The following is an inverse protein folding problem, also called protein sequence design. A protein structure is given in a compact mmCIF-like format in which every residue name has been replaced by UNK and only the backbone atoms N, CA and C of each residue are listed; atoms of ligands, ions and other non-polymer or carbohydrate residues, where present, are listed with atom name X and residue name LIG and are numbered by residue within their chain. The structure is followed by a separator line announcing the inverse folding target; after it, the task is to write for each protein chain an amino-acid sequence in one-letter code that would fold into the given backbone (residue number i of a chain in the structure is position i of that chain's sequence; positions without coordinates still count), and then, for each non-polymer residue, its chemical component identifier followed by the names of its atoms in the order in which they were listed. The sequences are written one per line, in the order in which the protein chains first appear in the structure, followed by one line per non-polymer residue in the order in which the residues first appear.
data_IF_599220614646
#
_entry.id   IF_599220614646
#
_cell.length_a   1.000
_cell.length_b   1.000
_cell.length_c   1.000
_cell.angle_alpha   90.00
_cell.angle_beta   90.00
_cell.angle_gamma   90.00
#
_symmetry.space_group_name_H-M   'P 1'
#
loop_
_entity.id
_entity.type
_entity.pdbx_description
1 polymer ?
#
# COMPACT_ATOMS: atom_id res chain seq x y z
N UNK A 1 0.77 6.46 -18.65
CA UNK A 1 2.22 6.74 -18.06
C UNK A 1 2.42 8.26 -17.89
N UNK A 2 1.32 8.70 -17.03
CA UNK A 2 1.78 10.16 -16.82
C UNK A 2 1.74 10.65 -15.67
N UNK A 3 2.06 9.65 -14.69
CA UNK A 3 2.26 10.16 -12.97
C UNK A 3 3.49 10.21 -12.67
N UNK A 4 4.59 10.08 -13.52
CA UNK A 4 5.98 9.70 -12.62
C UNK A 4 6.85 11.49 -12.80
N UNK A 5 6.44 11.86 -14.08
CA UNK A 5 7.09 13.12 -14.44
C UNK A 5 6.13 14.67 -14.25
N UNK A 6 6.25 14.55 -12.60
CA UNK A 6 5.59 15.99 -12.47
C UNK A 6 6.29 17.16 -13.11
N UNK A 7 5.61 18.31 -12.84
CA UNK A 7 6.42 19.59 -13.41
C UNK A 7 7.40 20.00 -12.51
N UNK A 8 7.54 19.56 -11.64
CA UNK A 8 8.65 19.49 -10.58
C UNK A 8 9.76 18.69 -10.99
N UNK A 9 9.36 17.57 -11.78
CA UNK A 9 10.75 17.13 -12.59
C UNK A 9 11.33 17.68 -13.92
N UNK A 10 10.28 18.45 -14.48
CA UNK A 10 10.50 18.98 -15.46
C UNK A 10 11.78 20.42 -15.29
N UNK A 11 11.33 20.94 -14.54
CA UNK A 11 12.15 23.06 -14.05
C UNK A 11 13.63 22.72 -14.67
N UNK A 12 14.59 21.49 -14.30
CA UNK A 12 16.09 21.72 -14.78
C UNK A 12 16.40 20.89 -16.18
N UNK A 13 16.20 20.09 -16.34
CA UNK A 13 16.42 19.00 -17.44
C UNK A 13 15.06 19.43 -18.97
N UNK A 14 14.46 19.79 -18.69
CA UNK A 14 13.41 20.91 -19.46
C UNK A 14 14.39 21.44 -20.82
N UNK A 15 15.42 22.25 -19.92
CA UNK A 15 16.07 23.15 -21.25
C UNK A 15 17.41 22.71 -21.60
N UNK A 16 17.81 21.40 -21.43
CA UNK A 16 19.26 20.58 -21.76
C UNK A 16 18.63 19.70 -22.48
N UNK A 17 20.04 19.16 -23.36
CA UNK A 17 19.84 18.50 -23.90
C UNK A 17 20.24 17.18 -23.77
N UNK A 18 19.96 15.86 -24.11
CA UNK A 18 19.77 14.41 -23.24
C UNK A 18 21.35 14.03 -23.35
N UNK A 19 22.18 14.46 -24.21
CA UNK A 19 23.11 14.48 -24.90
C UNK A 19 24.53 15.33 -23.21
N UNK A 20 24.05 16.38 -23.39
CA UNK A 20 24.37 17.04 -22.56
C UNK A 20 24.01 17.19 -20.69
N UNK A 21 23.13 16.00 -20.63
CA UNK A 21 23.28 15.74 -19.09
C UNK A 21 24.42 15.27 -18.48
N UNK A 22 25.24 15.98 -17.78
CA UNK A 22 26.54 15.36 -16.61
C UNK A 22 25.97 14.44 -15.30
N UNK A 23 26.67 13.69 -15.00
CA UNK A 23 26.77 13.16 -13.75
C UNK A 23 26.57 14.03 -12.35
N UNK A 24 26.95 15.55 -12.54
CA UNK A 24 26.99 16.30 -11.50
C UNK A 24 25.59 17.01 -11.46
N UNK A 25 24.98 17.08 -12.76
CA UNK A 25 23.45 17.80 -12.76
C UNK A 25 22.63 16.71 -12.21
N UNK A 26 22.88 15.44 -12.62
CA UNK A 26 21.85 14.28 -11.96
C UNK A 26 22.50 14.52 -10.38
N UNK A 27 23.41 14.88 -10.10
CA UNK A 27 23.83 14.31 -8.46
C UNK A 27 22.87 15.54 -7.37
N UNK A 28 23.11 16.77 -7.53
CA UNK A 28 22.60 18.16 -7.89
C UNK A 28 21.02 18.02 -7.67
N UNK A 29 20.63 17.65 -8.62
CA UNK A 29 19.38 17.20 -8.52
C UNK A 29 18.92 15.92 -7.40
N UNK A 30 19.48 15.11 -7.40
CA UNK A 30 19.50 14.04 -6.57
C UNK A 30 19.08 14.31 -4.90
N UNK A 31 20.12 15.57 -4.76
CA UNK A 31 20.42 15.99 -3.62
C UNK A 31 19.22 16.99 -2.96
N UNK A 32 18.78 17.80 -4.06
CA UNK A 32 17.52 18.75 -3.80
C UNK A 32 16.10 17.95 -3.72
N UNK A 33 15.91 16.77 -4.11
CA UNK A 33 14.81 15.69 -4.27
C UNK A 33 15.28 15.30 -2.71
N UNK A 34 16.16 14.95 -1.97
CA UNK A 34 16.22 14.51 -1.26
C UNK A 34 16.09 15.24 0.11
N UNK A 35 16.32 16.33 -0.29
CA UNK A 35 16.14 17.42 0.93
C UNK A 35 14.65 17.83 1.17
N UNK A 36 14.05 18.22 -0.01
CA UNK A 36 12.94 18.79 -0.33
C UNK A 36 11.45 17.67 -0.15
N UNK A 37 12.17 16.29 -0.45
CA UNK A 37 11.30 15.58 -1.23
C UNK A 37 11.08 14.39 0.37
N UNK A 38 10.09 13.47 0.21
CA UNK A 38 10.00 12.39 1.24
C UNK A 38 10.92 11.19 1.34
N UNK A 39 11.56 10.77 2.50
CA UNK A 39 12.11 9.39 2.38
C UNK A 39 11.89 8.77 1.24
N UNK A 40 12.72 8.21 0.47
CA UNK A 40 13.05 7.39 -0.78
C UNK A 40 13.05 7.86 -1.96
N UNK A 41 12.01 9.34 -2.09
CA UNK A 41 11.61 10.05 -3.32
C UNK A 41 12.96 10.01 -4.62
N UNK A 42 13.47 10.55 -3.69
CA UNK A 42 15.02 10.53 -4.66
C UNK A 42 15.56 9.48 -5.34
N UNK A 43 15.95 8.07 -4.45
CA UNK A 43 15.90 7.18 -5.29
C UNK A 43 14.95 6.82 -6.39
N UNK A 44 13.51 6.81 -6.19
CA UNK A 44 12.73 6.69 -7.11
C UNK A 44 12.66 7.78 -8.22
N UNK A 45 13.02 8.73 -8.01
CA UNK A 45 13.43 9.25 -9.31
C UNK A 45 15.16 9.21 -10.01
N UNK A 46 15.56 8.85 -9.23
CA UNK A 46 16.90 8.26 -9.88
C UNK A 46 17.18 7.37 -10.68
N UNK A 47 16.47 6.18 -9.99
CA UNK A 47 16.29 4.75 -10.62
C UNK A 47 15.23 5.21 -12.00
N UNK A 48 14.59 5.84 -12.03
CA UNK A 48 13.75 6.14 -13.53
C UNK A 48 15.03 6.80 -14.51
N UNK A 49 15.24 7.60 -14.54
CA UNK A 49 16.10 8.47 -14.69
C UNK A 49 17.43 7.70 -15.51
N UNK A 50 17.98 6.50 -14.54
CA UNK A 50 18.88 5.73 -14.92
C UNK A 50 18.15 4.78 -15.85
N UNK A 51 16.72 4.35 -15.81
CA UNK A 51 16.62 3.47 -17.01
C UNK A 51 16.00 4.08 -18.42
N UNK A 52 15.76 5.66 -17.93
CA UNK A 52 16.11 6.48 -19.50
C UNK A 52 17.12 6.52 -20.12
N UNK A 53 18.20 6.80 -19.12
CA UNK A 53 19.66 7.40 -20.05
C UNK A 53 20.46 5.65 -20.58
N UNK A 54 19.54 4.75 -19.82
CA UNK A 54 20.35 2.94 -19.98
C UNK A 54 19.70 2.72 -21.20
N UNK A 55 18.57 3.04 -21.72
CA UNK A 55 17.61 3.08 -22.83
C UNK A 55 18.49 4.22 -23.95
N UNK A 56 18.36 5.00 -23.62
CA UNK A 56 19.55 6.10 -24.38
C UNK A 56 20.72 5.91 -24.84
N UNK A 57 21.60 4.77 -24.04
CA UNK A 57 23.19 4.71 -23.94
C UNK A 57 22.88 3.00 -25.26
N UNK A 58 21.84 2.87 -25.14
CA UNK A 58 22.00 1.48 -25.32
C UNK A 58 22.06 -0.29 -24.69
N UNK A 59 22.67 0.19 -23.59
CA UNK A 59 22.66 -0.49 -22.41
C UNK A 59 21.52 -0.85 -21.97
N UNK A 60 20.08 -0.65 -22.28
CA UNK A 60 19.10 -1.37 -21.40
C UNK A 60 18.74 -2.59 -22.34
N UNK A 61 17.88 -3.82 -21.44
CA UNK A 61 17.52 -4.56 -22.50
C UNK A 61 15.95 -5.07 -21.62
N UNK A 62 14.74 -5.10 -22.91
CA UNK A 62 14.92 -5.66 -24.28
C UNK A 62 15.25 -4.47 -25.00
N UNK A 63 16.10 -4.05 -26.45
CA UNK A 63 15.92 -3.32 -26.92
C UNK A 63 15.53 -3.48 -28.75
N UNK A 64 14.64 -2.56 -29.35
CA UNK A 64 14.41 -2.88 -30.34
C UNK A 64 15.75 -3.09 -31.94
N UNK A 65 15.12 -4.17 -32.78
CA UNK A 65 16.13 -3.93 -33.53
C UNK A 65 16.47 -2.67 -34.23
N UNK A 66 17.59 -2.40 -34.72
CA UNK A 66 17.92 -0.76 -35.03
C UNK A 66 18.05 0.00 -34.03
N UNK A 67 17.42 -0.17 -33.34
CA UNK A 67 17.78 1.21 -32.05
C UNK A 67 19.24 1.79 -31.72
N UNK A 68 19.52 3.27 -31.76
CA UNK A 68 20.72 4.03 -32.41
C UNK A 68 21.02 4.83 -30.64
N UNK A 69 21.95 4.24 -30.16
CA UNK A 69 22.70 4.71 -29.04
C UNK A 69 22.79 6.88 -29.35
N UNK A 70 21.51 7.49 -28.54
CA UNK A 70 21.56 8.76 -28.79
C UNK A 70 22.92 9.56 -27.22
N UNK A 71 23.36 8.87 -26.77
CA UNK A 71 24.19 9.26 -25.57
C UNK A 71 25.05 7.91 -25.53
N UNK A 72 26.37 8.42 -25.08
CA UNK A 72 27.45 7.41 -24.97
C UNK A 72 27.25 7.01 -23.91
N UNK A 73 27.63 7.63 -22.50
CA UNK A 73 27.22 6.69 -21.26
C UNK A 73 25.86 7.69 -20.37
N UNK A 74 25.61 5.95 -19.25
CA UNK A 74 24.52 6.70 -18.90
C UNK A 74 25.16 7.77 -17.38
N UNK A 75 25.05 8.90 -17.46
CA UNK A 75 25.51 9.97 -15.98
C UNK A 75 24.89 9.44 -15.70
N UNK A 76 23.72 8.49 -14.91
CA UNK A 76 23.20 8.07 -13.36
C UNK A 76 23.88 7.11 -12.87
N UNK A 77 25.09 6.58 -13.47
CA UNK A 77 26.28 5.66 -12.94
C UNK A 77 26.84 6.72 -12.05
N UNK A 78 26.43 7.59 -11.34
CA UNK A 78 27.58 7.78 -9.95
C UNK A 78 27.21 6.48 -9.18
N UNK A 79 28.32 6.11 -8.84
CA UNK A 79 28.54 5.49 -7.87
C UNK A 79 28.11 6.62 -6.57
N UNK A 80 26.89 5.87 -6.21
CA UNK A 80 25.91 6.40 -5.20
C UNK A 80 27.02 6.28 -3.90
N UNK A 81 27.06 7.61 -3.23
CA UNK A 81 27.80 7.76 -2.09
C UNK A 81 27.00 6.76 -1.11
N UNK A 82 27.56 5.71 -0.62
CA UNK A 82 26.66 4.85 0.04
C UNK A 82 25.14 4.15 -1.04
N UNK A 83 24.87 3.00 -0.70
CA UNK A 83 23.59 2.64 -0.19
C UNK A 83 23.68 3.03 1.30
N UNK A 84 23.29 4.42 0.91
CA UNK A 84 22.70 4.62 2.17
C UNK A 84 21.83 3.35 3.16
N UNK A 85 22.49 2.62 4.01
CA UNK A 85 21.69 1.68 5.24
C UNK A 85 20.24 2.04 4.98
N UNK A 86 19.68 0.93 5.06
CA UNK A 86 17.62 1.39 4.99
C UNK A 86 18.20 2.47 6.08
N UNK A 87 17.42 3.57 6.97
CA UNK A 87 17.15 3.58 7.39
C UNK A 87 16.49 2.77 8.54
N UNK A 88 16.71 2.43 8.88
CA UNK A 88 15.99 1.42 9.87
C UNK A 88 15.80 2.89 11.03
N UNK A 89 14.48 3.25 10.80
CA UNK A 89 13.80 3.83 11.53
C UNK A 89 13.33 2.51 12.46
N UNK A 90 13.78 2.82 13.87
CA UNK A 90 13.90 1.45 14.97
C UNK A 90 12.07 0.74 14.91
N UNK A 91 12.47 -0.44 13.74
CA UNK A 91 11.45 -0.95 13.42
C UNK A 91 10.55 -1.37 14.36
N UNK A 92 9.54 -0.70 15.16
CA UNK A 92 8.42 -1.48 16.28
C UNK A 92 7.52 -2.45 16.04
N UNK A 93 8.06 -3.04 16.85
CA UNK A 93 7.28 -4.75 16.48
C UNK A 93 5.75 -4.30 16.10
N UNK A 94 5.22 -5.33 15.75
CA UNK A 94 3.85 -5.44 14.64
C UNK A 94 2.83 -4.74 15.90
N UNK A 95 2.11 -4.57 15.68
CA UNK A 95 1.10 -3.99 16.97
C UNK A 95 0.51 -4.98 17.94
N UNK A 96 0.21 -4.92 19.10
CA UNK A 96 0.13 -6.27 20.17
C UNK A 96 -1.69 -6.05 19.90
N UNK A 97 -2.09 -7.14 20.39
CA UNK A 97 -3.72 -7.47 20.09
C UNK A 97 -4.36 -6.70 20.52
N UNK A 98 -4.36 -6.22 21.87
CA UNK A 98 -4.66 -4.77 23.07
C UNK A 98 -4.66 -3.67 21.80
N UNK A 99 -3.45 -3.19 21.15
CA UNK A 99 -3.17 -1.92 20.66
C UNK A 99 -3.89 -2.42 19.26
N UNK A 100 -4.61 -3.31 18.62
CA UNK A 100 -5.06 -3.59 17.28
C UNK A 100 -6.52 -3.02 17.73
N UNK A 101 -7.14 -3.94 19.15
CA UNK A 101 -8.64 -3.89 19.68
C UNK A 101 -9.19 -2.40 19.84
N UNK A 102 -7.80 -1.47 20.28
CA UNK A 102 -7.95 0.05 20.66
C UNK A 102 -8.35 0.69 19.77
N UNK A 103 -7.13 0.23 18.22
CA UNK A 103 -7.44 1.28 16.95
C UNK A 103 -8.88 0.75 16.27
N UNK A 104 -8.93 -0.40 16.66
CA UNK A 104 -10.17 -0.69 16.11
C UNK A 104 -11.33 -0.14 16.75
N UNK A 105 -11.64 0.32 18.17
CA UNK A 105 -12.42 0.92 18.35
C UNK A 105 -12.26 2.07 18.38
N UNK A 106 -11.44 3.09 18.02
CA UNK A 106 -11.55 4.29 17.52
C UNK A 106 -11.86 4.66 16.01
N UNK A 107 -11.86 3.66 15.13
CA UNK A 107 -12.67 3.45 14.26
C UNK A 107 -14.23 3.89 13.75
N UNK A 108 -14.35 4.81 12.75
CA UNK A 108 -16.41 4.70 12.82
C UNK A 108 -16.59 2.99 12.30
N UNK A 109 -17.87 3.01 13.20
CA UNK A 109 -18.48 1.62 13.19
C UNK A 109 -18.54 1.00 12.09
N UNK A 110 -18.90 1.05 11.02
CA UNK A 110 -18.81 0.69 9.28
C UNK A 110 -17.47 -0.03 9.23
N UNK A 111 -16.14 0.82 9.65
CA UNK A 111 -14.33 0.91 9.15
C UNK A 111 -13.60 0.07 10.31
N UNK A 112 -14.39 0.16 11.15
CA UNK A 112 -13.55 -0.59 12.37
C UNK A 112 -12.91 -2.26 12.30
N UNK A 113 -13.51 -3.05 11.63
CA UNK A 113 -13.49 -4.22 10.63
C UNK A 113 -12.40 -4.27 10.19
N UNK A 114 -12.02 -3.63 8.98
CA UNK A 114 -10.96 -3.22 8.58
C UNK A 114 -9.09 -3.51 8.99
N UNK A 115 -9.53 -2.94 10.44
CA UNK A 115 -8.16 -2.99 10.92
C UNK A 115 -7.98 -4.18 11.16
N UNK A 116 -9.43 -4.90 11.72
CA UNK A 116 -8.92 -6.26 12.42
C UNK A 116 -8.59 -7.55 10.99
N UNK A 117 -9.16 -7.10 10.10
CA UNK A 117 -9.30 -8.16 8.83
C UNK A 117 -7.67 -7.57 8.42
N UNK A 118 -6.97 -6.35 8.42
CA UNK A 118 -5.60 -6.00 7.84
C UNK A 118 -4.91 -6.80 9.37
N UNK A 119 -5.13 -6.91 10.60
CA UNK A 119 -4.55 -7.16 11.65
C UNK A 119 -3.92 -8.77 11.15
N UNK A 120 -5.16 -9.32 11.10
CA UNK A 120 -4.79 -10.83 11.39
C UNK A 120 -5.33 -11.67 10.34
N UNK A 121 -6.00 -11.17 9.01
CA UNK A 121 -5.87 -11.72 7.82
C UNK A 121 -4.76 -10.88 6.72
N UNK A 122 -4.23 -9.73 7.13
CA UNK A 122 -3.14 -9.23 5.80
C UNK A 122 -3.64 -8.81 5.43
N UNK A 123 -4.90 -7.85 5.08
CA UNK A 123 -5.88 -7.57 3.69
C UNK A 123 -4.96 -5.95 3.52
N UNK A 124 -4.80 -5.89 2.24
CA UNK A 124 -4.40 -4.60 2.17
C UNK A 124 -5.56 -3.67 2.13
N UNK A 125 -5.36 -2.00 1.97
CA UNK A 125 -6.53 -1.22 1.77
C UNK A 125 -7.21 -1.30 0.19
N UNK A 126 -6.57 -1.29 -0.60
CA UNK A 126 -7.58 -1.90 -1.76
C UNK A 126 -8.13 -2.79 -1.56
N UNK A 127 -8.20 -3.93 -0.98
CA UNK A 127 -8.42 -5.54 -0.89
C UNK A 127 -9.51 -5.01 0.39
N UNK A 128 -9.80 -4.29 0.92
CA UNK A 128 -10.81 -4.25 2.13
C UNK A 128 -11.69 -3.87 1.26
N UNK A 129 -11.73 -2.59 0.47
CA UNK A 129 -12.72 -1.57 -0.39
C UNK A 129 -13.01 -2.94 -1.41
N UNK A 130 -12.37 -3.49 -2.14
CA UNK A 130 -12.98 -4.36 -2.99
C UNK A 130 -14.07 -5.40 -2.01
N UNK A 131 -13.66 -6.21 -0.93
CA UNK A 131 -14.92 -6.99 -0.23
C UNK A 131 -16.22 -6.84 -0.35
N UNK A 132 -17.11 -7.86 -0.69
CA UNK A 132 -18.26 -8.44 -0.75
C UNK A 132 -18.60 -9.25 0.07
N UNK A 133 -19.92 -9.07 0.49
CA UNK A 133 -20.50 -10.06 1.12
C UNK A 133 -20.18 -12.01 1.21
N UNK A 134 -20.38 -12.28 -0.10
CA UNK A 134 -20.13 -13.39 -0.89
C UNK A 134 -18.89 -14.09 -0.27
N UNK A 135 -17.92 -12.87 -0.18
CA UNK A 135 -16.25 -13.12 -0.14
C UNK A 135 -15.86 -13.67 1.18
N UNK A 136 -17.31 -14.25 2.05
CA UNK A 136 -16.95 -14.34 3.14
C UNK A 136 -18.05 -15.89 3.35
N UNK A 137 -16.76 -16.97 3.72
CA UNK A 137 -17.91 -18.42 3.80
C UNK A 137 -17.21 -18.99 5.09
N UNK A 138 -17.84 -20.07 5.20
CA UNK A 138 -17.74 -20.80 6.11
C UNK A 138 -17.67 -22.52 5.54
N UNK A 139 -16.65 -23.32 6.47
CA UNK A 139 -16.50 -24.35 5.41
C UNK A 139 -15.91 -25.45 7.08
N UNK A 140 -16.17 -26.90 6.72
CA UNK A 140 -15.46 -27.66 7.59
C UNK A 140 -13.64 -27.37 7.38
N UNK A 141 -13.52 -27.32 8.97
CA UNK A 141 -12.12 -27.32 9.44
C UNK A 141 -11.15 -28.47 9.56
N UNK A 142 -10.81 -27.98 8.13
CA UNK A 142 -9.34 -29.27 8.22
C UNK A 142 -8.74 -29.56 9.01
N UNK A 143 -8.22 -29.13 10.19
CA UNK A 143 -7.29 -29.29 11.45
C UNK A 143 -8.17 -30.31 12.33
N UNK A 144 -10.10 -29.95 12.64
CA UNK A 144 -10.16 -30.43 13.34
C UNK A 144 -11.23 -31.12 13.21
N UNK A 145 -12.08 -30.94 12.08
CA UNK A 145 -12.50 -32.09 11.48
C UNK A 145 -14.25 -31.89 11.55
N UNK A 146 -14.21 -31.08 12.95
CA UNK A 146 -16.05 -31.28 13.48
C UNK A 146 -16.24 -29.81 13.52
N UNK A 147 -15.38 -28.98 13.54
CA UNK A 147 -15.58 -27.38 13.92
C UNK A 147 -15.95 -26.53 12.50
N UNK A 148 -16.26 -25.45 12.32
CA UNK A 148 -17.15 -25.03 11.02
C UNK A 148 -15.54 -23.91 11.39
N UNK A 149 -14.67 -23.44 10.15
CA UNK A 149 -13.89 -22.27 9.78
C UNK A 149 -14.66 -21.50 8.96
N UNK A 150 -14.18 -20.15 9.28
CA UNK A 150 -14.71 -19.26 8.36
C UNK A 150 -13.43 -18.48 7.80
N UNK A 151 -14.14 -18.38 6.40
CA UNK A 151 -12.89 -17.92 5.05
C UNK A 151 -13.16 -16.51 4.90
N UNK A 152 -12.21 -15.65 4.11
CA UNK A 152 -12.49 -14.63 3.80
C UNK A 152 -11.72 -15.01 2.10
N UNK A 153 -12.39 -14.37 0.88
CA UNK A 153 -11.29 -14.81 -0.52
C UNK A 153 -11.13 -13.35 -0.67
N UNK A 154 -9.82 -13.07 -0.91
CA UNK A 154 -9.39 -12.05 -1.62
C UNK A 154 -9.00 -12.09 -2.64
N UNK A 155 -9.91 -11.92 -3.75
CA UNK A 155 -10.20 -11.70 -5.38
C UNK A 155 -10.04 -10.32 -5.95
N UNK A 156 -10.02 -9.22 -5.29
CA UNK A 156 -10.56 -8.34 -6.23
C UNK A 156 -9.99 -6.98 -5.43
N UNK A 157 -9.14 -5.92 -5.69
CA UNK A 157 -8.99 -4.51 -4.91
C UNK A 157 -9.51 -3.20 -5.77
N UNK A 158 -9.77 -2.23 -5.27
CA UNK A 158 -9.52 -0.80 -5.23
C UNK A 158 -8.93 0.03 -5.48
N UNK A 159 -8.34 0.74 -6.71
CA UNK A 159 -7.52 1.53 -7.25
C UNK A 159 -7.33 2.94 -7.67
N UNK A 160 -6.96 3.85 -6.87
CA UNK A 160 -7.56 5.01 -6.90
C UNK A 160 -6.39 5.93 -7.82
N UNK A 161 -5.49 5.33 -8.73
CA UNK A 161 -5.06 5.74 -9.69
C UNK A 161 -4.94 5.87 -10.54
N UNK A 162 -5.85 7.45 -11.21
CA UNK A 162 -6.56 7.46 -12.67
C UNK A 162 -7.78 7.49 -12.50
N UNK A 163 -8.61 7.39 -11.23
CA UNK A 163 -10.14 7.09 -10.98
C UNK A 163 -10.24 5.85 -9.84
N UNK A 164 -11.24 5.99 -9.49
CA UNK A 164 -11.72 4.75 -8.46
C UNK A 164 -12.05 3.16 -9.61
N UNK A 165 -11.48 2.70 -9.59
CA UNK A 165 -11.85 1.16 -10.47
C UNK A 165 -11.49 0.29 -9.49
N UNK A 166 -12.52 -1.15 -9.81
CA UNK A 166 -11.79 -2.49 -9.23
C UNK A 166 -10.84 -2.82 -10.39
N UNK A 167 -9.49 -3.09 -9.60
CA UNK A 167 -8.83 -4.14 -10.53
C UNK A 167 -8.72 -5.64 -9.96
N UNK A 168 -9.15 -6.99 -11.09
CA UNK A 168 -8.81 -8.25 -11.16
C UNK A 168 -7.18 -8.46 -10.39
N UNK A 169 -7.02 -9.18 -9.25
CA UNK A 169 -5.66 -10.06 -9.26
C UNK A 169 -4.90 -10.24 -10.93
N UNK A 170 -3.33 -9.46 -10.79
CA UNK A 170 -3.03 -9.92 -11.73
C UNK A 170 -2.26 -11.34 -12.14
N UNK A 171 -3.42 -12.04 -11.52
CA UNK A 171 -2.47 -13.68 -11.83
C UNK A 171 -3.60 -13.96 -11.06
N UNK A 172 -4.11 -15.38 -11.38
CA UNK A 172 -4.93 -16.18 -10.41
C UNK A 172 -4.19 -16.58 -9.08
N UNK A 173 -2.93 -16.96 -8.91
CA UNK A 173 -2.43 -16.97 -7.69
C UNK A 173 -2.60 -15.80 -6.90
N UNK A 174 -3.23 -14.89 -6.49
CA UNK A 174 -3.28 -13.76 -6.76
C UNK A 174 -4.95 -13.60 -5.56
N UNK A 175 -5.88 -15.10 -5.94
CA UNK A 175 -6.56 -15.43 -4.60
C UNK A 175 -6.09 -16.03 -4.08
N UNK A 176 -6.64 -15.51 -2.55
CA UNK A 176 -6.05 -16.22 -1.87
C UNK A 176 -7.50 -16.63 -0.36
N UNK A 177 -7.55 -17.41 -0.30
CA UNK A 177 -8.53 -18.30 1.00
C UNK A 177 -7.73 -17.59 2.05
N UNK A 178 -8.16 -16.92 3.17
CA UNK A 178 -7.78 -16.67 4.06
C UNK A 178 -8.54 -17.27 5.69
N UNK A 179 -8.05 -17.92 6.69
CA UNK A 179 -8.58 -18.47 7.62
C UNK A 179 -8.75 -16.93 8.19
N UNK A 180 -10.02 -17.08 8.63
CA UNK A 180 -10.81 -15.80 9.55
C UNK A 180 -10.17 -16.29 10.91
N UNK A 181 -9.74 -15.94 12.00
CA UNK A 181 -9.86 -16.87 13.26
C UNK A 181 -11.12 -16.55 14.23
N UNK A 182 -10.99 -17.70 14.64
CA UNK A 182 -12.68 -18.02 15.17
C UNK A 182 -12.80 -16.82 16.42
N UNK A 183 -12.01 -16.16 16.98
CA UNK A 183 -12.50 -14.98 18.00
C UNK A 183 -13.30 -13.95 17.18
N UNK A 184 -12.84 -13.53 16.01
CA UNK A 184 -13.17 -12.31 15.05
C UNK A 184 -14.70 -12.71 14.44
N UNK A 185 -15.36 -14.21 14.49
CA UNK A 185 -16.08 -14.18 13.98
C UNK A 185 -17.26 -13.64 14.23
N UNK A 186 -17.36 -13.96 15.58
CA UNK A 186 -18.51 -12.94 16.16
C UNK A 186 -18.79 -11.58 15.92
N UNK A 187 -17.31 -11.10 16.31
CA UNK A 187 -16.61 -9.23 15.60
C UNK A 187 -17.33 -8.84 14.34
N UNK A 188 -16.96 -10.12 13.48
CA UNK A 188 -16.81 -9.75 11.82
C UNK A 188 -18.38 -9.96 10.91
N UNK A 189 -19.04 -11.30 11.82
CA UNK A 189 -20.11 -11.31 11.16
C UNK A 189 -21.71 -10.09 11.70
N UNK A 190 -21.62 -9.65 12.79
CA UNK A 190 -22.60 -9.21 13.15
C UNK A 190 -22.78 -7.52 12.44
N UNK A 191 -22.01 -7.50 12.94
CA UNK A 191 -21.76 -5.89 12.66
C UNK A 191 -21.47 -5.78 10.67
N UNK A 192 -20.65 -6.37 10.36
CA UNK A 192 -20.77 -6.32 9.20
C UNK A 192 -22.15 -6.33 8.15
N UNK A 193 -23.16 -7.12 8.41
CA UNK A 193 -24.20 -7.22 8.10
C UNK A 193 -25.09 -6.27 8.04
N UNK A 194 -24.74 -5.47 9.71
CA UNK A 194 -25.61 -4.08 9.42
C UNK A 194 -24.76 -2.75 8.70
N UNK A 195 -23.69 -2.73 8.24
CA UNK A 195 -23.60 -1.68 7.68
C UNK A 195 -23.37 -2.22 5.76
N UNK A 196 -22.89 -3.18 5.80
CA UNK A 196 -22.44 -3.79 4.40
C UNK A 196 -23.66 -3.30 3.66
N UNK A 197 -23.47 -3.80 2.46
CA UNK A 197 -24.21 -3.27 1.06
C UNK A 197 -25.02 -4.59 1.27
N UNK A 198 -26.40 -4.39 0.17
CA UNK A 198 -27.16 -5.40 0.24
C UNK A 198 -27.19 -6.46 -0.94
N UNK A 199 -26.72 -7.73 -0.38
CA UNK A 199 -27.14 -8.75 -1.75
C UNK A 199 -25.78 -9.39 -1.40
N UNK A 200 -25.41 -10.69 -2.11
CA UNK A 200 -23.91 -11.44 -1.75
C UNK A 200 -23.15 -10.29 -2.38
N UNK A 201 -23.73 -9.53 -3.58
CA UNK A 201 -21.86 -9.02 -4.30
C UNK A 201 -22.18 -7.63 -3.38
N UNK A 202 -23.32 -7.54 -2.33
CA UNK A 202 -22.72 -5.87 -1.28
C UNK A 202 -21.25 -5.47 -0.46
N UNK A 203 -21.05 -4.50 -0.80
CA UNK A 203 -19.75 -3.78 -0.46
C UNK A 203 -19.95 -4.28 0.80
N UNK A 204 -18.92 -4.95 1.98
CA UNK A 204 -18.48 -5.16 3.34
C UNK A 204 -18.31 -3.70 3.65
N UNK A 205 -17.75 -2.86 2.83
CA UNK A 205 -16.99 -1.62 3.25
C UNK A 205 -17.61 -0.37 2.35
N UNK A 206 -19.02 0.33 2.35
CA UNK A 206 -19.45 0.84 1.58
C UNK A 206 -19.49 2.32 1.94
N UNK A 207 -19.10 3.17 0.74
CA UNK A 207 -19.00 4.98 1.39
C UNK A 207 -20.09 5.43 2.88
N UNK A 208 -21.20 4.32 2.75
CA UNK A 208 -22.73 5.19 3.33
C UNK A 208 -23.06 3.14 3.52
N UNK A 209 -23.95 3.58 4.50
CA UNK A 209 -24.16 2.26 5.80
C UNK A 209 -25.28 1.87 3.97
N UNK A 210 -25.38 0.26 3.75
CA UNK A 210 -26.44 -0.21 2.85
C UNK A 210 -26.10 0.02 1.41
N UNK A 211 -24.62 1.15 1.08
CA UNK A 211 -24.39 1.25 0.07
C UNK A 211 -23.90 0.63 -0.96
N UNK A 212 -23.99 1.34 -2.53
CA UNK A 212 -23.18 0.06 -3.30
C UNK A 212 -21.65 0.97 -3.62
N UNK A 213 -21.03 2.35 -3.37
CA UNK A 213 -20.34 2.87 -3.56
C UNK A 213 -19.15 2.56 -3.09
N UNK A 214 -17.86 2.46 -3.33
CA UNK A 214 -16.61 2.63 -2.89
C UNK A 214 -16.58 3.95 -2.17
N UNK A 215 -16.03 4.14 -0.92
CA UNK A 215 -15.46 5.70 -0.42
C UNK A 215 -13.44 5.28 -1.11
N UNK A 216 -13.30 6.73 -1.38
CA UNK A 216 -11.54 6.63 -1.64
C UNK A 216 -10.22 5.76 -0.66
N UNK A 217 -9.68 5.53 -0.82
CA UNK A 217 -8.71 4.45 -0.14
C UNK A 217 -7.47 5.50 0.92
N UNK A 218 -7.81 6.90 0.35
CA UNK A 218 -7.05 7.95 1.15
C UNK A 218 -8.28 7.89 2.58
N UNK A 219 -9.54 8.02 2.00
CA UNK A 219 -10.36 7.73 3.12
C UNK A 219 -10.25 7.36 4.51
N UNK A 220 -10.16 6.05 4.31
CA UNK A 220 -10.05 5.16 4.92
C UNK A 220 -8.00 5.34 5.84
N UNK A 221 -7.63 5.53 4.58
CA UNK A 221 -6.16 5.98 5.32
C UNK A 221 -6.33 7.06 6.36
N UNK A 222 -7.31 7.75 6.16
CA UNK A 222 -7.07 9.52 6.78
C UNK A 222 -7.53 8.65 8.07
N UNK A 223 -8.97 7.83 8.29
CA UNK A 223 -9.20 7.82 9.60
C UNK A 223 -8.95 6.95 10.08
N UNK A 224 -8.08 5.76 9.29
CA UNK A 224 -6.70 5.23 10.45
C UNK A 224 -5.78 5.67 10.89
N UNK A 225 -5.54 6.92 10.61
CA UNK A 225 -3.98 7.43 10.69
C UNK A 225 -4.90 8.58 11.89
N UNK A 226 -6.13 9.17 12.02
CA UNK A 226 -7.04 9.92 13.03
C UNK A 226 -6.71 8.98 14.26
N UNK A 227 -7.57 7.76 14.11
CA UNK A 227 -7.73 6.63 15.02
C UNK A 227 -6.11 6.00 15.67
N UNK A 228 -4.95 5.84 14.98
CA UNK A 228 -3.90 5.57 15.35
C UNK A 228 -2.84 7.05 16.23
N UNK A 229 -3.11 8.54 15.50
CA UNK A 229 -3.18 9.24 16.45
C UNK A 229 -3.82 9.48 17.72
N UNK A 230 -4.45 9.22 18.04
CA UNK A 230 -5.59 9.66 18.65
C UNK A 230 -5.15 8.53 20.10
N UNK A 231 -4.64 7.14 19.54
CA UNK A 231 -3.85 6.31 20.31
C UNK A 231 -2.26 6.51 20.54
N UNK A 232 -1.89 6.98 19.90
CA UNK A 232 -0.62 7.85 20.66
C UNK A 232 -0.34 8.95 21.39
N UNK A 233 -1.51 9.84 21.35
CA UNK A 233 -2.01 10.88 22.06
C UNK A 233 -2.24 10.44 23.76
N UNK A 234 -2.89 8.92 23.86
CA UNK A 234 -3.31 8.49 24.93
C UNK A 234 -2.55 8.10 25.61
N UNK A 235 -1.48 6.69 24.68
CA UNK A 235 -0.05 6.01 25.27
C UNK A 235 0.73 7.42 25.91
N UNK A 236 1.11 8.89 25.71
CA UNK A 236 2.11 9.35 25.85
C UNK A 236 2.63 9.56 27.20
N UNK A 237 1.83 9.32 27.68
CA UNK A 237 2.08 9.05 29.50
C UNK A 237 2.58 7.94 29.36
N UNK A 238 2.47 6.60 28.70
CA UNK A 238 3.14 5.41 29.30
C UNK A 238 4.54 4.51 28.93
N UNK A 239 5.10 6.14 28.14
CA UNK A 239 6.67 6.17 27.75
C UNK A 239 6.76 4.45 26.09
N UNK A 240 5.05 4.36 25.66
CA UNK A 240 5.14 3.07 24.59
C UNK A 240 5.67 3.75 23.64
N UNK A 241 6.38 3.06 22.21
CA UNK A 241 6.61 3.85 21.56
C UNK A 241 5.83 3.93 20.49
N UNK A 242 5.77 5.05 19.58
CA UNK A 242 4.28 5.67 18.90
C UNK A 242 4.42 4.91 17.85
N UNK A 243 2.67 4.59 17.40
CA UNK A 243 2.89 4.20 16.00
C UNK A 243 2.70 4.87 14.81
N UNK A 244 3.53 4.11 13.55
CA UNK A 244 4.33 5.49 12.85
C UNK A 244 3.37 4.79 11.33
N UNK A 245 2.76 3.95 11.38
CA UNK A 245 1.95 3.37 9.73
C UNK A 245 0.66 2.47 9.87
N UNK A 246 0.33 2.04 8.84
CA UNK A 246 -0.68 0.88 8.39
C UNK A 246 0.11 -0.41 8.59
N UNK A 247 1.41 -0.22 8.32
CA UNK A 247 2.09 -1.77 8.06
C UNK A 247 2.97 -2.18 9.86
N UNK A 248 2.15 -1.19 10.21
CA UNK A 248 2.44 -1.62 11.98
C UNK A 248 1.45 -2.57 12.34
N UNK A 249 0.44 -2.64 12.17
CA UNK A 249 -1.04 -3.34 12.03
C UNK A 249 -1.20 -4.92 11.25
N UNK A 250 -0.18 -5.14 9.95
CA UNK A 250 -0.57 -6.01 9.03
C UNK A 250 0.44 -7.45 10.07
N UNK A 251 0.03 -8.05 10.20
CA UNK A 251 0.92 -9.51 10.71
C UNK A 251 1.22 -9.23 8.82
N UNK A 252 2.48 -9.94 8.73
CA UNK A 252 3.13 -10.87 7.58
C UNK A 252 2.36 -12.19 7.02
N UNK A 253 2.07 -11.86 5.73
CA UNK A 253 0.96 -13.21 5.56
C UNK A 253 2.47 -14.42 5.04
N UNK A 254 2.14 -15.56 6.41
CA UNK A 254 3.04 -16.62 6.26
C UNK A 254 3.07 -17.63 5.36
#
# INVERSE_FOLDING_TARGET
MRSRWDSRSQERFAAVAVRDVTASMVRERHDKIAAEGKPGSARESLAALSQMFAYAAGTAWPLPAGHRASVDENPCRITAPGRGKPVWAPHREVATPEEVADLAGRMPQGERLSVLLAAWCGVRIGEVLGLRRRDLWTAPSVRDGENEATFLRIERQVQSKGGLREEAPKSHAGTLDVPVPAALVPVVLAPLLHWAGRGDDGLLFPAVRRGTRWFHPNTLRKRFNAARDAHNVAQAGAERPQMTGCSTICARRH
#
